data_IF_682489241252
#
_entry.id   IF_682489241252
#
_cell.length_a   1.000
_cell.length_b   1.000
_cell.length_c   1.000
_cell.angle_alpha   90.00
_cell.angle_beta   90.00
_cell.angle_gamma   90.00
#
_symmetry.space_group_name_H-M   'P 1'
#
loop_
_entity.id
_entity.type
_entity.pdbx_description
1 polymer ?
#
# COMPACT_ATOMS: atom_id res chain seq x y z
N UNK A 1 16.89 -29.93 -2.98
CA UNK A 1 15.75 -29.38 -3.42
C UNK A 1 15.36 -28.56 -2.66
N UNK A 2 16.34 -27.40 -1.94
CA UNK A 2 15.96 -26.30 -1.10
C UNK A 2 14.86 -24.74 -1.98
N UNK A 3 15.54 -25.16 -3.43
CA UNK A 3 14.91 -24.21 -4.33
C UNK A 3 13.23 -23.93 -4.79
N UNK A 4 12.69 -24.88 -4.71
CA UNK A 4 11.74 -25.63 -4.88
C UNK A 4 10.79 -24.52 -3.38
N UNK A 5 10.94 -25.46 -2.33
CA UNK A 5 10.38 -24.84 -1.03
C UNK A 5 9.97 -23.23 -1.05
N UNK A 6 11.55 -22.79 -1.48
CA UNK A 6 11.33 -21.36 -1.68
C UNK A 6 10.27 -20.96 -2.84
N UNK A 7 10.47 -21.27 -4.18
CA UNK A 7 9.74 -21.00 -4.96
C UNK A 7 7.83 -20.64 -4.73
N UNK A 8 7.91 -22.56 -3.63
CA UNK A 8 6.13 -22.49 -3.09
C UNK A 8 6.37 -21.38 -2.15
N UNK A 9 6.88 -20.99 -1.06
CA UNK A 9 7.35 -19.95 -0.16
C UNK A 9 6.26 -18.53 -0.88
N UNK A 10 7.22 -18.03 -1.74
CA UNK A 10 7.25 -17.37 -2.74
C UNK A 10 5.72 -17.42 -3.27
N UNK A 11 5.95 -17.90 -3.82
CA UNK A 11 4.21 -18.01 -4.45
C UNK A 11 3.20 -18.11 -3.48
N UNK A 12 3.22 -18.68 -2.07
CA UNK A 12 1.69 -18.32 -1.28
C UNK A 12 2.13 -17.17 -0.65
N UNK A 13 2.98 -16.36 -0.68
CA UNK A 13 3.22 -14.90 -0.28
C UNK A 13 2.85 -13.52 -0.78
N UNK A 14 2.93 -14.61 -2.37
CA UNK A 14 2.33 -13.16 -3.35
C UNK A 14 0.74 -13.57 -3.53
N UNK A 15 0.49 -14.81 -3.74
CA UNK A 15 -1.33 -15.35 -3.39
C UNK A 15 -1.46 -14.66 -2.86
N UNK A 16 -1.27 -14.86 -1.46
CA UNK A 16 -1.63 -13.79 -0.37
C UNK A 16 -1.70 -12.36 -0.04
N UNK A 17 -0.64 -12.12 -0.79
CA UNK A 17 -1.01 -10.34 -0.69
C UNK A 17 -1.95 -10.42 -2.24
N UNK A 18 -1.77 -10.85 -2.89
CA UNK A 18 -3.06 -10.43 -4.24
C UNK A 18 -4.74 -10.57 -3.41
N UNK A 19 -4.67 -11.63 -2.78
CA UNK A 19 -6.55 -11.65 -1.59
C UNK A 19 -6.20 -10.88 -1.01
N UNK A 20 -5.22 -9.80 0.33
CA UNK A 20 -5.54 -9.52 0.84
C UNK A 20 -5.61 -8.20 0.17
N UNK A 21 -5.13 -7.50 -0.70
CA UNK A 21 -5.31 -5.83 -1.37
C UNK A 21 -6.33 -6.27 -2.56
N UNK A 22 -6.29 -7.23 -3.15
CA UNK A 22 -8.15 -7.08 -3.65
C UNK A 22 -9.30 -7.59 -3.38
N UNK A 23 -9.00 -8.45 -1.96
CA UNK A 23 -10.20 -8.32 -1.01
C UNK A 23 -10.64 -6.56 -0.66
N UNK A 24 -9.48 -6.25 0.14
CA UNK A 24 -9.70 -5.23 0.59
C UNK A 24 -10.90 -4.10 -0.42
N UNK A 25 -11.17 -4.05 -1.24
CA UNK A 25 -11.79 -3.07 -2.45
C UNK A 25 -13.41 -3.83 -1.85
N UNK A 26 -13.34 -4.73 -1.62
CA UNK A 26 -15.01 -5.52 -1.09
C UNK A 26 -15.24 -5.01 -0.08
N UNK A 27 -14.11 -5.14 0.89
CA UNK A 27 -14.29 -4.62 2.65
C UNK A 27 -14.85 -2.59 2.72
N UNK A 28 -13.99 -2.04 1.20
CA UNK A 28 -13.60 -0.70 1.55
C UNK A 28 -15.03 -0.13 0.92
N UNK A 29 -15.69 -0.57 0.49
CA UNK A 29 -16.67 -0.63 -0.93
C UNK A 29 -18.11 0.19 0.03
N UNK A 30 -18.30 -0.71 0.72
CA UNK A 30 -19.48 -0.31 1.45
C UNK A 30 -19.19 0.75 2.61
N UNK A 31 -17.87 0.52 2.96
CA UNK A 31 -17.23 1.76 4.19
C UNK A 31 -17.35 3.20 3.75
N UNK A 32 -17.85 3.35 2.41
CA UNK A 32 -17.48 4.82 1.79
C UNK A 32 -18.99 5.27 2.01
N UNK A 33 -19.90 4.37 2.05
CA UNK A 33 -21.50 5.07 2.91
C UNK A 33 -21.60 6.13 3.94
N UNK A 34 -20.43 5.66 4.73
CA UNK A 34 -20.06 6.50 5.61
C UNK A 34 -19.20 7.18 5.94
N UNK A 35 -18.05 7.08 5.01
CA UNK A 35 -16.61 7.97 5.29
C UNK A 35 -16.23 7.94 4.23
N UNK A 36 -15.38 9.75 3.15
CA UNK A 36 -15.40 9.75 2.63
C UNK A 36 -13.75 8.70 2.03
N UNK A 37 -13.06 9.43 0.75
CA UNK A 37 -11.79 8.59 0.55
C UNK A 37 -10.49 9.34 1.72
N UNK A 38 -10.48 10.23 1.77
CA UNK A 38 -9.72 11.16 2.60
C UNK A 38 -9.67 10.31 3.70
N UNK A 39 -10.76 10.27 4.89
CA UNK A 39 -10.84 9.55 6.09
C UNK A 39 -10.84 8.21 5.91
N UNK A 40 -10.71 7.12 5.12
CA UNK A 40 -10.48 6.20 4.62
C UNK A 40 -8.94 5.82 4.58
N UNK A 41 -8.33 6.91 3.88
CA UNK A 41 -6.79 6.81 3.45
C UNK A 41 -6.25 7.83 5.05
N UNK A 42 -6.67 8.21 5.72
CA UNK A 42 -6.28 9.12 6.55
C UNK A 42 -6.28 7.48 8.03
N UNK A 43 -7.31 7.14 8.18
CA UNK A 43 -7.46 6.36 8.84
C UNK A 43 -6.61 4.70 8.47
N UNK A 44 -5.75 4.66 7.78
CA UNK A 44 -5.77 3.46 6.51
C UNK A 44 -3.91 3.26 6.97
N UNK A 45 -3.21 4.88 6.86
CA UNK A 45 -2.13 4.95 7.27
C UNK A 45 -1.23 5.79 8.31
N UNK A 46 -2.71 6.77 9.05
CA UNK A 46 -2.38 7.45 9.93
C UNK A 46 -1.74 6.72 11.23
N UNK A 47 -2.12 5.41 11.75
CA UNK A 47 -2.10 4.91 13.06
C UNK A 47 -0.58 4.20 12.70
N UNK A 48 -0.56 3.60 11.55
CA UNK A 48 0.39 2.88 10.37
C UNK A 48 1.63 3.10 10.73
N UNK A 49 1.61 4.75 10.02
CA UNK A 49 2.84 5.34 10.35
C UNK A 49 3.70 5.26 11.30
N UNK A 50 3.34 5.53 12.57
CA UNK A 50 4.02 5.74 14.09
C UNK A 50 4.22 4.61 14.73
N UNK A 51 3.10 3.84 14.30
CA UNK A 51 3.82 2.24 14.84
C UNK A 51 4.84 1.98 14.00
N UNK A 52 5.48 1.93 12.50
CA UNK A 52 6.33 1.72 11.97
C UNK A 52 7.46 2.47 12.18
N UNK A 53 7.41 3.62 12.81
CA UNK A 53 8.29 4.60 13.37
C UNK A 53 8.78 3.87 14.92
N UNK A 54 7.43 3.38 15.48
CA UNK A 54 8.11 2.92 16.79
C UNK A 54 8.91 2.21 16.18
N UNK A 55 8.33 1.08 15.48
CA UNK A 55 8.99 -0.37 15.60
C UNK A 55 10.91 -0.01 14.80
N UNK A 56 10.58 0.94 14.25
CA UNK A 56 12.06 1.70 13.47
C UNK A 56 12.69 2.04 14.20
N UNK A 57 12.43 2.38 15.43
CA UNK A 57 13.33 3.16 16.79
C UNK A 57 13.51 1.85 17.12
N UNK A 58 12.33 0.37 17.80
CA UNK A 58 12.88 -0.32 18.45
C UNK A 58 13.78 -1.05 18.08
N UNK A 59 13.69 -1.29 16.39
CA UNK A 59 14.68 -2.47 16.12
C UNK A 59 15.97 -1.97 15.92
N UNK A 60 16.23 -0.78 15.14
CA UNK A 60 17.53 -0.25 14.53
C UNK A 60 17.70 0.86 15.42
N UNK A 61 17.21 1.72 16.29
CA UNK A 61 17.71 2.88 17.48
C UNK A 61 16.92 3.91 16.78
N UNK A 62 17.59 5.42 16.95
CA UNK A 62 17.26 6.71 17.14
C UNK A 62 17.98 7.22 15.61
N UNK A 63 19.07 6.63 15.74
CA UNK A 63 20.38 6.53 14.12
C UNK A 63 18.96 6.53 12.96
N UNK A 64 18.53 5.39 12.75
CA UNK A 64 17.57 4.97 11.85
C UNK A 64 16.51 5.69 11.72
N UNK A 65 16.19 7.10 12.12
CA UNK A 65 15.37 8.35 11.86
C UNK A 65 15.76 9.71 11.60
N UNK A 66 17.63 9.32 11.12
CA UNK A 66 17.56 10.09 10.73
C UNK A 66 17.76 10.58 9.29
N UNK A 67 17.57 11.38 8.44
CA UNK A 67 16.43 11.78 7.16
C UNK A 67 17.85 12.31 6.54
N UNK A 68 19.29 12.22 6.85
CA UNK A 68 20.42 12.89 6.33
C UNK A 68 19.88 13.96 5.11
N UNK A 69 19.32 14.42 5.34
CA UNK A 69 18.55 15.52 4.15
C UNK A 69 18.28 15.24 3.26
N UNK A 70 17.51 14.09 3.19
CA UNK A 70 16.71 13.36 2.46
C UNK A 70 14.90 13.91 2.82
N UNK A 71 14.74 14.35 4.04
CA UNK A 71 13.66 14.50 4.34
C UNK A 71 12.97 14.71 3.50
N UNK A 72 12.76 16.24 2.21
CA UNK A 72 11.64 16.64 1.38
C UNK A 72 11.25 15.28 0.23
N UNK A 73 12.51 14.90 -0.07
CA UNK A 73 12.59 13.82 -1.26
C UNK A 73 11.82 12.51 -0.66
N UNK A 74 11.80 12.34 0.68
CA UNK A 74 11.24 11.05 1.41
C UNK A 74 9.83 11.83 1.54
N UNK A 75 9.12 13.09 2.36
CA UNK A 75 8.28 13.30 2.17
C UNK A 75 7.66 13.57 0.42
N UNK A 76 8.11 13.86 -0.35
CA UNK A 76 7.45 14.26 -1.72
C UNK A 76 7.10 12.92 -2.23
N UNK A 77 8.12 11.65 -2.03
CA UNK A 77 8.35 10.17 -2.54
C UNK A 77 7.09 9.65 -1.77
N UNK A 78 6.96 10.29 -0.84
CA UNK A 78 5.95 9.12 -0.01
C UNK A 78 4.54 9.45 0.12
N UNK A 79 4.25 10.73 0.30
CA UNK A 79 2.98 11.71 -0.09
C UNK A 79 2.67 11.05 -1.45
N UNK A 80 3.19 11.10 -2.44
CA UNK A 80 2.85 11.07 -4.12
C UNK A 80 2.44 9.62 -3.94
N UNK A 81 3.69 8.63 -3.87
CA UNK A 81 3.42 6.79 -3.40
C UNK A 81 2.68 6.27 -2.84
N UNK A 82 2.13 6.86 -1.47
CA UNK A 82 0.73 6.34 -0.59
C UNK A 82 -0.27 7.13 -0.37
N UNK A 83 -0.23 8.31 -0.24
CA UNK A 83 -0.68 9.14 0.23
C UNK A 83 -1.97 9.25 -1.42
N UNK A 84 -1.56 9.91 -2.54
CA UNK A 84 -1.50 10.04 -3.90
C UNK A 84 -2.13 8.56 -4.14
N UNK A 85 -1.95 8.25 -4.45
CA UNK A 85 -2.07 6.26 -4.86
C UNK A 85 -3.32 5.45 -4.42
N UNK A 86 -3.59 6.37 -2.73
CA UNK A 86 -4.21 5.73 -2.10
C UNK A 86 -5.99 6.30 -2.29
N UNK A 87 -5.42 8.01 -2.15
CA UNK A 87 -6.42 8.84 -2.82
C UNK A 87 -7.11 8.08 -3.66
N UNK A 88 -6.41 8.70 -5.32
CA UNK A 88 -6.50 7.80 -6.06
C UNK A 88 -7.52 6.94 -6.30
N UNK A 89 -6.58 5.53 -5.73
CA UNK A 89 -7.65 4.19 -5.74
C UNK A 89 -8.99 4.48 -5.24
N UNK A 90 -9.25 5.26 -4.02
CA UNK A 90 -10.25 5.14 -3.31
C UNK A 90 -11.56 6.35 -3.93
N UNK A 91 -10.86 7.18 -4.95
CA UNK A 91 -11.55 7.73 -5.30
C UNK A 91 -12.45 7.15 -6.48
N UNK A 92 -11.41 6.57 -7.39
CA UNK A 92 -11.76 5.39 -8.37
C UNK A 92 -12.80 4.73 -7.91
N UNK A 93 -12.65 3.91 -6.84
CA UNK A 93 -13.92 3.07 -6.38
C UNK A 93 -14.78 3.45 -5.47
N UNK A 94 -14.64 4.56 -5.40
CA UNK A 94 -16.00 5.44 -5.14
C UNK A 94 -17.24 5.80 -6.63
N UNK A 95 -16.67 5.43 -7.71
CA UNK A 95 -16.87 5.70 -9.07
C UNK A 95 -17.41 3.90 -9.94
N UNK A 96 -16.37 2.94 -9.43
CA UNK A 96 -16.68 1.96 -10.15
C UNK A 96 -16.66 0.79 -9.16
N UNK A 97 -17.21 -0.09 -9.88
CA UNK A 97 -17.24 -1.71 -9.15
C UNK A 97 -16.32 -1.98 -8.68
N UNK A 98 -16.27 -2.65 -7.38
CA UNK A 98 -15.11 -3.36 -6.55
C UNK A 98 -14.25 -4.39 -7.66
N UNK A 99 -15.11 -4.79 -8.38
CA UNK A 99 -14.11 -5.89 -9.26
C UNK A 99 -13.52 -5.42 -10.13
N UNK A 100 -14.00 -4.50 -10.76
CA UNK A 100 -13.20 -3.57 -11.74
C UNK A 100 -12.04 -2.81 -11.60
N UNK A 101 -12.33 -2.25 -10.33
CA UNK A 101 -11.04 -1.45 -8.95
C UNK A 101 -10.16 -2.38 -8.74
N UNK A 102 -10.24 -3.67 -7.98
CA UNK A 102 -9.48 -4.87 -7.96
C UNK A 102 -8.50 -5.12 -9.52
N UNK A 103 -8.72 -5.24 -10.50
CA UNK A 103 -8.15 -5.12 -11.43
C UNK A 103 -6.43 -4.44 -11.82
N UNK A 104 -7.20 -3.20 -11.38
CA UNK A 104 -6.52 -2.07 -12.14
C UNK A 104 -4.90 -2.12 -11.92
N UNK A 105 -5.02 -2.45 -10.21
CA UNK A 105 -3.50 -2.26 -9.62
C UNK A 105 -3.02 -3.76 -10.00
N UNK A 106 -3.63 -4.26 -10.55
CA UNK A 106 -2.75 -5.69 -11.18
C UNK A 106 -1.97 -5.36 -12.41
N UNK A 107 -2.41 -4.28 -13.05
CA UNK A 107 -1.36 -3.61 -13.90
C UNK A 107 -0.76 -3.22 -13.32
N UNK A 108 -0.22 -2.76 -12.31
CA UNK A 108 0.99 -1.98 -12.01
C UNK A 108 2.57 -2.48 -12.01
N UNK A 109 2.65 -4.12 -12.32
CA UNK A 109 3.62 -4.72 -13.35
C UNK A 109 4.58 -4.73 -13.93
N UNK A 110 3.18 -4.34 -15.14
CA UNK A 110 3.13 -3.82 -16.81
C UNK A 110 3.42 -1.71 -16.68
N UNK A 111 3.17 -1.53 -16.18
CA UNK A 111 3.88 0.12 -15.59
C UNK A 111 5.40 0.24 -15.32
N UNK A 112 5.44 -0.61 -14.51
CA UNK A 112 6.44 -0.74 -13.81
C UNK A 112 7.86 -1.20 -14.61
N UNK A 113 7.62 -2.30 -15.84
CA UNK A 113 8.15 -2.59 -16.97
C UNK A 113 8.06 -1.54 -18.28
N UNK A 114 7.21 -0.42 -18.18
CA UNK A 114 7.43 0.40 -18.91
C UNK A 114 8.33 1.90 -18.68
N UNK A 115 8.12 1.70 -17.42
CA UNK A 115 9.39 3.06 -16.74
C UNK A 115 10.42 2.82 -16.61
N UNK A 116 11.10 1.62 -16.11
CA UNK A 116 12.16 1.22 -15.70
C UNK A 116 13.17 0.34 -17.10
#
# INVERSE_FOLDING_TARGET
MPHLSQRARGMAMLTGTALVWGGMFAVVKPLMAALDPFTLTVLRYGPVAPLLLALLWAVEGRAALRLEGAGPRLWALGTLGFAGFGLLAFLGLARAEPQHASVIPALMPLIAVAIT
#
